data_IF_453980790762
#
_entry.id   IF_453980790762
#
_cell.length_a   1.000
_cell.length_b   1.000
_cell.length_c   1.000
_cell.angle_alpha   90.00
_cell.angle_beta   90.00
_cell.angle_gamma   90.00
#
_symmetry.space_group_name_H-M   'P 1'
#
loop_
_entity.id
_entity.type
_entity.pdbx_description
1 polymer ?
#
# COMPACT_ATOMS: atom_id res chain seq x y z
N UNK A 1 16.14 -7.97 -13.23
CA UNK A 1 16.61 -8.59 -11.89
C UNK A 1 15.56 -7.56 -10.83
N UNK A 2 14.82 -8.53 -9.87
CA UNK A 2 13.65 -7.54 -9.81
C UNK A 2 14.22 -7.35 -7.87
N UNK A 3 13.27 -6.24 -7.08
CA UNK A 3 13.57 -6.77 -5.66
C UNK A 3 13.47 -7.87 -5.17
N UNK A 4 13.96 -8.70 -4.06
CA UNK A 4 14.14 -9.75 -3.84
C UNK A 4 12.71 -9.45 -3.18
N UNK A 5 11.30 -9.84 -2.96
CA UNK A 5 9.99 -9.34 -2.16
C UNK A 5 10.59 -9.23 -0.85
N UNK A 6 11.35 -9.55 -0.14
CA UNK A 6 11.97 -9.28 1.59
C UNK A 6 12.74 -7.98 1.52
N UNK A 7 13.04 -7.41 0.60
CA UNK A 7 13.92 -6.60 0.46
C UNK A 7 13.20 -5.20 0.24
N UNK A 8 11.62 -5.37 -0.02
CA UNK A 8 11.01 -4.54 -0.43
C UNK A 8 10.56 -3.24 0.34
N UNK A 9 10.51 -3.24 1.54
CA UNK A 9 10.63 -2.50 2.84
C UNK A 9 11.52 -1.36 2.88
N UNK A 10 12.75 -2.10 2.62
CA UNK A 10 13.97 -1.21 2.32
C UNK A 10 13.96 -0.58 1.03
N UNK A 11 13.87 -1.39 0.40
CA UNK A 11 13.17 -0.02 -1.11
C UNK A 11 12.44 0.86 -0.81
N UNK A 12 11.31 0.78 -0.76
CA UNK A 12 10.15 1.57 -0.24
C UNK A 12 10.75 2.65 0.29
N UNK A 13 11.12 2.33 1.65
CA UNK A 13 12.13 3.55 2.65
C UNK A 13 13.08 4.17 1.80
N UNK A 14 14.21 4.00 1.27
CA UNK A 14 15.13 4.50 0.00
C UNK A 14 14.35 5.42 -0.50
N UNK A 15 12.83 5.01 -1.09
CA UNK A 15 12.43 5.68 -2.41
C UNK A 15 11.97 7.00 -1.50
N UNK A 16 11.12 6.70 -0.45
CA UNK A 16 10.98 7.62 0.55
C UNK A 16 11.90 8.86 0.74
N UNK A 17 12.68 8.52 0.98
CA UNK A 17 14.45 9.37 1.53
C UNK A 17 14.76 10.27 -0.10
N UNK A 18 14.70 9.62 -0.95
CA UNK A 18 14.84 10.49 -2.33
C UNK A 18 13.82 11.40 -2.65
N UNK A 19 12.66 11.45 -2.14
CA UNK A 19 11.41 12.26 -1.85
C UNK A 19 11.87 13.18 -0.67
N UNK A 20 12.98 13.15 0.18
CA UNK A 20 13.01 14.02 1.06
C UNK A 20 12.18 13.65 2.03
N UNK A 21 11.64 12.33 2.49
CA UNK A 21 10.57 11.92 3.52
C UNK A 21 11.63 10.88 4.10
N UNK A 22 11.40 11.08 5.66
CA UNK A 22 11.50 9.90 6.42
C UNK A 22 10.43 8.84 6.79
N UNK A 23 10.95 7.39 6.57
CA UNK A 23 9.53 6.28 6.36
C UNK A 23 8.88 6.76 7.89
N UNK A 24 9.52 6.24 8.69
CA UNK A 24 8.96 6.81 10.42
C UNK A 24 8.28 8.02 10.59
N UNK A 25 8.81 9.05 9.74
CA UNK A 25 7.49 10.64 9.95
C UNK A 25 7.88 11.19 8.91
N UNK A 26 6.54 11.14 8.15
CA UNK A 26 5.96 11.25 6.86
C UNK A 26 5.42 12.24 6.87
N UNK A 27 5.83 13.62 6.22
CA UNK A 27 5.22 15.28 6.45
C UNK A 27 4.85 15.52 5.29
N UNK A 28 4.62 14.55 3.97
CA UNK A 28 3.41 14.65 2.81
C UNK A 28 3.25 13.72 2.30
N UNK A 29 1.68 13.38 2.39
CA UNK A 29 1.43 12.47 1.87
C UNK A 29 1.33 12.35 -0.42
N UNK A 30 1.39 13.72 -1.10
CA UNK A 30 1.72 13.51 -2.31
C UNK A 30 3.10 13.02 -2.45
N UNK A 31 3.97 13.68 -1.55
CA UNK A 31 5.34 13.20 -1.74
C UNK A 31 5.46 11.50 -1.71
N UNK A 32 4.83 10.72 -0.54
CA UNK A 32 4.90 9.66 0.07
C UNK A 32 3.88 8.72 -1.41
N UNK A 33 3.12 9.17 -2.09
CA UNK A 33 2.57 8.73 -2.68
C UNK A 33 3.27 8.39 -4.41
N UNK A 34 4.36 9.98 -4.32
CA UNK A 34 5.05 8.88 -5.72
C UNK A 34 6.59 8.27 -5.52
N UNK A 35 6.65 7.99 -4.58
CA UNK A 35 7.64 7.14 -3.47
C UNK A 35 6.81 5.74 -3.86
N UNK A 36 5.67 5.72 -3.81
CA UNK A 36 5.27 4.45 -3.60
C UNK A 36 4.77 4.01 -5.38
N UNK A 37 4.27 5.20 -5.85
CA UNK A 37 4.34 4.55 -7.55
C UNK A 37 5.43 4.47 -8.15
N UNK A 38 6.54 4.76 -7.65
CA UNK A 38 7.96 4.15 -8.15
C UNK A 38 8.16 3.11 -7.34
N UNK A 39 7.39 2.61 -6.53
CA UNK A 39 7.78 1.37 -5.88
C UNK A 39 6.88 0.24 -6.51
N UNK A 40 5.95 0.78 -7.37
CA UNK A 40 4.92 -0.08 -7.74
C UNK A 40 5.19 -0.86 -9.25
N UNK A 41 6.08 0.23 -9.98
CA UNK A 41 6.94 -0.08 -11.42
C UNK A 41 8.20 -0.47 -10.75
N UNK A 42 8.53 -1.35 -10.05
CA UNK A 42 9.84 -2.17 -10.17
C UNK A 42 9.29 -3.49 -9.96
N UNK A 43 9.78 -4.43 -10.15
CA UNK A 43 9.51 -5.96 -10.85
C UNK A 43 9.68 -6.74 -9.51
N UNK A 44 9.04 -7.43 -8.78
CA UNK A 44 9.50 -8.36 -7.09
C UNK A 44 9.71 -9.22 -8.08
N UNK A 45 11.07 -9.94 -6.93
CA UNK A 45 11.24 -11.71 -7.45
C UNK A 45 10.34 -12.49 -6.35
N UNK A 46 10.68 -14.05 -6.62
CA UNK A 46 9.73 -14.39 -5.35
C UNK A 46 8.65 -14.62 -5.24
N UNK A 47 8.11 -13.98 -6.30
CA UNK A 47 6.03 -14.10 -6.38
C UNK A 47 5.93 -15.27 -6.81
N UNK A 48 4.76 -15.88 -6.80
CA UNK A 48 4.27 -16.64 -7.27
C UNK A 48 4.03 -16.83 -9.08
N UNK A 49 4.36 -17.54 -9.49
CA UNK A 49 4.39 -17.45 -11.12
C UNK A 49 3.27 -18.03 -11.61
N UNK A 50 3.02 -16.78 -12.52
CA UNK A 50 1.84 -17.26 -13.64
C UNK A 50 1.92 -16.20 -14.02
N UNK A 51 1.26 -15.99 -15.83
CA UNK A 51 0.91 -14.95 -16.00
C UNK A 51 -0.65 -14.19 -15.64
N UNK A 52 -1.77 -15.24 -14.89
CA UNK A 52 -3.19 -14.70 -14.66
C UNK A 52 -2.71 -14.70 -12.95
N UNK A 53 -1.99 -14.51 -12.49
CA UNK A 53 -1.99 -14.57 -10.62
C UNK A 53 -1.89 -13.12 -10.31
N UNK A 54 -2.49 -13.31 -9.58
CA UNK A 54 -3.33 -12.04 -8.13
C UNK A 54 -1.92 -12.20 -7.50
N UNK A 55 -0.40 -12.07 -7.91
CA UNK A 55 0.26 -12.23 -7.13
C UNK A 55 1.04 -10.73 -6.66
N UNK A 56 0.95 -9.95 -7.62
CA UNK A 56 1.30 -8.66 -7.15
C UNK A 56 0.00 -7.60 -7.24
N UNK A 57 0.02 -7.04 -6.33
CA UNK A 57 -1.37 -6.59 -6.29
C UNK A 57 -1.29 -5.13 -5.69
N UNK A 58 -1.97 -4.21 -5.60
CA UNK A 58 -1.50 -3.06 -4.39
C UNK A 58 -3.07 -2.33 -4.01
N UNK A 59 -3.35 -1.57 -3.29
CA UNK A 59 -4.39 -0.90 -2.41
C UNK A 59 -4.10 0.47 -1.85
N UNK A 60 -5.10 1.71 -2.08
CA UNK A 60 -5.06 2.76 -1.69
C UNK A 60 -6.02 2.67 -0.50
N UNK A 61 -5.96 2.46 0.87
CA UNK A 61 -6.97 2.37 2.23
C UNK A 61 -7.19 3.81 3.02
N UNK A 62 -8.11 3.94 3.50
CA UNK A 62 -8.64 5.03 4.34
C UNK A 62 -9.56 4.23 5.38
N UNK A 63 -9.42 4.90 6.58
CA UNK A 63 -10.70 4.68 7.77
C UNK A 63 -10.27 5.21 8.79
N UNK A 64 -10.75 4.33 10.08
CA UNK A 64 -10.85 4.82 11.19
C UNK A 64 -10.23 3.10 11.96
N UNK A 65 -8.94 3.01 12.07
CA UNK A 65 -8.45 1.28 12.45
C UNK A 65 -8.75 1.69 14.29
N UNK A 66 -8.92 0.39 14.52
CA UNK A 66 -8.98 -0.10 16.23
C UNK A 66 -7.55 -0.03 16.68
N UNK A 67 -6.37 -0.13 15.96
CA UNK A 67 -5.06 -0.53 16.40
C UNK A 67 -4.15 0.87 16.14
N UNK A 68 -5.04 1.96 15.28
CA UNK A 68 -4.69 3.01 15.33
C UNK A 68 -5.38 4.04 16.39
N UNK A 69 -5.98 3.54 17.48
CA UNK A 69 -6.54 4.62 18.37
C UNK A 69 -8.08 4.92 17.62
N UNK A 70 -8.47 4.53 17.13
CA UNK A 70 -9.46 4.99 16.02
C UNK A 70 -8.69 6.42 14.73
N UNK A 71 -8.02 6.89 15.15
CA UNK A 71 -7.55 8.05 14.76
C UNK A 71 -7.41 7.85 12.97
N UNK A 72 -8.51 8.46 11.98
CA UNK A 72 -8.25 9.05 10.71
C UNK A 72 -6.79 8.22 10.38
N UNK A 73 -6.93 7.50 9.26
CA UNK A 73 -5.48 6.89 8.90
C UNK A 73 -5.86 6.72 7.34
N UNK A 74 -4.35 6.45 6.60
CA UNK A 74 -4.08 6.09 5.02
C UNK A 74 -3.30 5.22 5.38
N UNK A 75 -3.54 3.86 4.14
CA UNK A 75 -2.18 2.97 3.80
C UNK A 75 -2.00 3.12 2.47
N UNK A 76 -1.03 3.19 2.36
CA UNK A 76 -0.56 2.44 0.49
C UNK A 76 0.35 1.04 1.02
N UNK A 77 -0.41 0.20 0.22
CA UNK A 77 -0.21 -1.01 0.61
C UNK A 77 0.18 -1.99 -0.90
N UNK A 78 1.17 -2.80 -0.93
CA UNK A 78 1.73 -3.61 -2.16
C UNK A 78 1.85 -5.09 -1.69
N UNK A 79 0.59 -6.20 -2.33
CA UNK A 79 0.36 -7.33 -2.12
C UNK A 79 1.41 -8.00 -2.99
N UNK A 80 2.02 -9.09 -2.21
CA UNK A 80 2.12 -9.91 -3.13
C UNK A 80 2.25 -11.60 -2.54
N UNK A 81 1.95 -12.65 -3.60
CA UNK A 81 1.73 -14.18 -3.45
C UNK A 81 3.40 -14.40 -3.46
N UNK A 82 3.74 -15.08 -2.65
CA UNK A 82 5.19 -15.58 -2.69
C UNK A 82 5.06 -17.10 -3.07
N UNK A 83 5.84 -17.40 -3.79
CA UNK A 83 6.36 -18.93 -3.92
C UNK A 83 7.20 -19.77 -3.07
N UNK A 84 6.39 -20.33 -2.35
CA UNK A 84 6.74 -21.54 -1.62
C UNK A 84 6.86 -22.18 -1.33
N UNK A 85 6.73 -23.25 -2.72
CA UNK A 85 7.13 -24.47 -3.05
C UNK A 85 8.41 -25.12 -2.72
N UNK A 86 9.81 -24.41 -2.34
CA UNK A 86 10.69 -24.76 -1.80
C UNK A 86 10.54 -24.98 -0.54
N UNK A 87 9.76 -25.19 0.25
CA UNK A 87 9.70 -24.87 2.04
C UNK A 87 8.66 -25.96 2.28
N UNK A 88 7.11 -26.20 0.64
CA UNK A 88 6.39 -26.78 1.14
C UNK A 88 6.45 -28.41 1.69
N UNK A 89 5.18 -28.69 2.54
CA UNK A 89 5.30 -30.06 2.55
C UNK A 89 4.21 -30.35 1.69
N UNK A 90 4.22 -31.35 1.03
CA UNK A 90 2.96 -32.44 0.14
C UNK A 90 2.51 -33.08 0.45
N UNK A 91 1.77 -32.49 1.85
CA UNK A 91 0.90 -32.95 2.89
C UNK A 91 -0.64 -32.53 2.40
N UNK A 92 -0.73 -31.48 1.84
CA UNK A 92 -1.79 -30.17 1.95
C UNK A 92 -2.12 -29.86 0.40
N UNK A 93 -3.03 -29.63 -0.14
CA UNK A 93 -3.24 -28.29 -1.25
C UNK A 93 -2.39 -27.12 -1.32
N UNK A 94 -1.37 -26.78 -2.23
CA UNK A 94 -0.72 -26.04 -2.37
C UNK A 94 -1.20 -24.24 -2.16
N UNK A 95 -0.98 -22.99 -1.46
CA UNK A 95 -1.42 -22.32 -1.58
C UNK A 95 -0.15 -21.24 -1.39
N UNK A 96 0.04 -19.81 -2.09
CA UNK A 96 1.06 -19.08 -1.73
C UNK A 96 1.15 -18.49 -0.42
N UNK A 97 2.24 -17.81 0.14
CA UNK A 97 1.69 -16.90 1.66
C UNK A 97 1.59 -15.42 0.82
N UNK A 98 0.80 -15.12 1.39
CA UNK A 98 0.16 -13.59 1.29
C UNK A 98 1.08 -12.76 1.94
N UNK A 99 1.74 -11.84 1.40
CA UNK A 99 2.53 -11.05 2.03
C UNK A 99 2.42 -9.27 1.62
N UNK A 100 2.57 -8.48 2.56
CA UNK A 100 2.34 -7.06 2.59
C UNK A 100 3.27 -6.24 3.02
N UNK A 101 3.74 -4.89 2.07
CA UNK A 101 4.52 -4.16 2.46
C UNK A 101 3.72 -2.70 2.36
N UNK A 102 3.17 -2.47 3.90
CA UNK A 102 2.46 -1.43 3.59
C UNK A 102 2.79 0.50 4.99
N UNK A 103 2.71 1.08 3.94
CA UNK A 103 2.88 2.52 4.71
C UNK A 103 1.40 2.76 5.25
N UNK A 104 1.72 2.75 6.40
CA UNK A 104 0.49 3.09 6.78
C UNK A 104 0.80 4.86 7.56
N UNK A 105 -0.30 5.27 7.37
CA UNK A 105 -0.21 7.38 7.39
C UNK A 105 -1.32 7.62 9.00
N UNK A 106 -0.81 7.93 10.03
CA UNK A 106 -1.76 7.90 10.94
C UNK A 106 -2.16 9.95 11.48
N UNK A 107 -3.37 10.66 11.08
CA UNK A 107 -3.66 11.86 11.15
C UNK A 107 -4.00 12.03 12.90
N UNK A 108 -3.98 13.30 12.97
CA UNK A 108 -4.77 13.52 14.32
C UNK A 108 -6.23 13.88 14.00
N UNK A 109 -6.74 13.64 14.92
CA UNK A 109 -8.58 14.32 14.86
C UNK A 109 -8.53 15.51 13.97
N UNK A 110 -9.44 15.70 13.31
CA UNK A 110 -9.65 17.38 12.59
C UNK A 110 -11.34 16.93 11.96
N UNK A 111 -11.80 18.35 12.36
CA UNK A 111 -12.97 18.12 11.79
C UNK A 111 -13.26 18.14 10.05
N UNK A 112 -12.34 18.51 9.35
CA UNK A 112 -12.37 17.95 8.29
C UNK A 112 -12.06 16.49 7.70
N UNK A 113 -11.59 16.17 8.80
CA UNK A 113 -11.75 14.16 8.77
C UNK A 113 -12.53 13.61 9.35
N UNK A 114 -14.04 14.14 10.12
CA UNK A 114 -15.12 13.78 10.62
C UNK A 114 -15.88 12.64 10.19
N UNK A 115 -15.82 12.72 8.77
CA UNK A 115 -16.76 11.96 8.24
C UNK A 115 -16.00 10.71 7.19
N UNK A 116 -14.65 10.41 7.92
CA UNK A 116 -14.04 9.18 6.81
C UNK A 116 -13.85 7.78 6.77
N UNK A 117 -15.04 8.04 8.30
CA UNK A 117 -15.62 6.60 8.27
C UNK A 117 -16.97 6.36 7.71
N UNK A 118 -17.36 6.80 7.40
CA UNK A 118 -18.67 7.31 6.76
C UNK A 118 -18.78 7.45 5.38
N UNK A 119 -17.72 7.94 4.73
CA UNK A 119 -17.55 6.85 3.29
C UNK A 119 -17.96 5.94 3.03
N UNK A 120 -19.21 5.61 1.92
CA UNK A 120 -19.09 4.52 1.49
C UNK A 120 -18.22 3.46 0.79
N UNK A 121 -16.66 3.77 0.93
CA UNK A 121 -15.66 2.90 0.47
C UNK A 121 -14.20 3.28 1.04
N UNK A 122 -13.95 1.92 2.07
CA UNK A 122 -12.60 2.71 3.00
C UNK A 122 -11.26 2.29 1.89
N UNK A 123 -11.55 2.41 0.81
CA UNK A 123 -9.87 1.80 -0.27
C UNK A 123 -10.18 1.79 -1.81
N UNK A 124 -9.53 1.54 -1.88
CA UNK A 124 -10.04 1.55 -3.49
C UNK A 124 -9.72 -0.08 -4.10
N UNK A 125 -10.46 -1.34 -3.41
CA UNK A 125 -9.97 -2.57 -3.79
C UNK A 125 -8.62 -3.09 -4.37
N UNK A 126 -8.27 -3.95 -4.04
CA UNK A 126 -7.24 -4.48 -4.50
C UNK A 126 -7.47 -4.76 -6.06
N UNK A 127 -6.19 -3.96 -7.13
CA UNK A 127 -5.99 -4.59 -8.12
C UNK A 127 -4.67 -4.64 -8.30
N UNK A 128 -4.41 -6.15 -9.17
CA UNK A 128 -3.47 -6.92 -9.72
C UNK A 128 -3.09 -6.97 -10.96
N UNK A 129 -3.55 -5.87 -11.81
CA UNK A 129 -3.04 -5.32 -13.45
C UNK A 129 -1.37 -5.28 -13.41
N UNK A 130 -1.02 -6.08 -13.94
CA UNK A 130 0.71 -5.90 -14.56
C UNK A 130 1.07 -4.65 -14.77
N UNK A 131 2.74 -4.78 -14.00
CA UNK A 131 2.65 -3.33 -14.77
C UNK A 131 3.04 -2.33 -15.91
N UNK A 132 2.88 -1.52 -16.03
CA UNK A 132 2.66 -1.04 -17.66
C UNK A 132 1.21 -0.22 -17.31
N UNK A 133 0.74 -0.31 -18.59
CA UNK A 133 -0.70 0.84 -18.64
C UNK A 133 -1.53 0.07 -18.11
N UNK A 134 -2.00 -0.72 -17.75
CA UNK A 134 -2.97 -1.39 -17.16
C UNK A 134 -3.01 -0.82 -15.00
N UNK A 135 -1.53 -1.09 -14.81
CA UNK A 135 -1.40 -0.84 -13.55
C UNK A 135 -1.73 1.40 -13.56
N UNK A 136 -0.86 1.52 -14.40
CA UNK A 136 -1.13 3.21 -14.35
C UNK A 136 -2.48 3.72 -14.87
N UNK A 137 -3.27 2.81 -15.06
CA UNK A 137 -5.00 3.58 -15.33
C UNK A 137 -5.21 3.06 -13.71
N UNK A 138 -5.30 1.66 -12.95
CA UNK A 138 -5.40 1.67 -11.94
C UNK A 138 -4.89 2.34 -10.63
N UNK A 139 -3.78 2.68 -10.84
CA UNK A 139 -2.97 4.17 -9.85
C UNK A 139 -3.86 5.77 -10.18
N UNK A 140 -4.65 6.01 -11.49
CA UNK A 140 -5.17 7.17 -11.84
C UNK A 140 -6.62 6.86 -11.43
N UNK A 141 -7.49 5.62 -11.43
CA UNK A 141 -8.38 5.66 -10.95
C UNK A 141 -8.44 5.81 -9.19
N UNK A 142 -7.70 5.37 -8.46
CA UNK A 142 -6.81 5.86 -7.07
C UNK A 142 -6.59 7.02 -7.20
N UNK A 143 -6.06 8.18 -7.49
CA UNK A 143 -5.91 9.73 -7.73
C UNK A 143 -7.34 9.79 -8.09
N UNK A 144 -7.93 9.49 -9.01
CA UNK A 144 -9.53 9.70 -9.15
C UNK A 144 -9.74 9.45 -7.63
N UNK A 145 -10.30 8.82 -7.50
CA UNK A 145 -11.31 8.69 -6.51
C UNK A 145 -10.63 9.45 -4.86
N UNK A 146 -9.33 9.95 -4.83
CA UNK A 146 -8.97 10.89 -3.68
C UNK A 146 -9.56 12.07 -3.96
N UNK A 147 -9.73 12.72 -5.62
CA UNK A 147 -10.03 14.14 -6.23
C UNK A 147 -11.58 13.85 -6.01
N UNK A 148 -12.42 13.33 -5.97
CA UNK A 148 -13.67 13.12 -5.81
C UNK A 148 -14.30 12.88 -4.44
N UNK A 149 -13.64 13.03 -3.51
CA UNK A 149 -14.43 13.00 -2.18
C UNK A 149 -13.40 13.90 -1.15
N UNK A 150 -13.81 15.22 -0.74
CA UNK A 150 -13.36 16.01 0.14
C UNK A 150 -12.56 15.99 0.92
N UNK A 151 -13.32 14.78 1.98
CA UNK A 151 -13.20 14.53 3.21
C UNK A 151 -11.43 13.54 2.43
N UNK A 152 -11.42 13.15 1.88
CA UNK A 152 -9.81 12.22 1.48
C UNK A 152 -8.98 13.34 0.75
N UNK A 153 -9.02 14.64 0.30
CA UNK A 153 -8.30 15.79 -0.31
C UNK A 153 -8.32 16.51 1.38
N UNK A 154 -8.91 16.37 2.05
CA UNK A 154 -8.29 16.95 3.52
C UNK A 154 -7.55 15.87 3.79
N UNK A 155 -7.49 15.07 4.06
CA UNK A 155 -6.62 13.80 4.69
C UNK A 155 -5.40 13.95 3.79
N UNK A 156 -5.12 13.59 2.45
CA UNK A 156 -4.75 14.26 1.59
C UNK A 156 -3.13 15.44 1.85
N UNK A 157 -4.52 16.61 2.03
CA UNK A 157 -3.60 17.47 2.19
C UNK A 157 -2.99 17.51 3.54
N UNK A 158 -3.00 17.16 4.73
CA UNK A 158 -2.76 16.63 5.98
C UNK A 158 -1.64 16.72 6.36
N UNK A 159 -1.00 16.93 7.44
CA UNK A 159 0.08 16.56 7.51
C UNK A 159 -0.05 14.90 8.90
N UNK A 160 0.57 13.71 8.63
CA UNK A 160 0.35 12.83 9.28
C UNK A 160 1.11 12.61 11.04
N UNK A 161 0.74 12.45 11.81
CA UNK A 161 1.16 12.35 13.21
C UNK A 161 2.43 11.08 13.68
N UNK A 162 2.09 10.08 12.90
CA UNK A 162 2.66 8.98 12.89
C UNK A 162 2.74 8.42 11.06
N UNK A 163 3.74 7.77 10.94
CA UNK A 163 3.65 6.98 10.09
C UNK A 163 4.55 5.67 10.56
N UNK A 164 4.40 4.28 9.54
CA UNK A 164 4.91 3.50 9.85
C UNK A 164 4.88 2.45 8.77
N UNK A 165 6.48 2.14 8.26
CA UNK A 165 6.61 1.15 7.02
C UNK A 165 6.35 -0.43 7.56
N UNK A 166 6.08 -1.49 7.22
CA UNK A 166 5.85 -2.70 7.91
C UNK A 166 5.91 -3.74 6.53
N UNK A 167 6.10 -5.18 7.01
CA UNK A 167 6.29 -6.28 6.25
C UNK A 167 5.36 -7.17 7.11
N UNK A 168 4.27 -7.83 6.72
CA UNK A 168 3.56 -8.39 7.95
C UNK A 168 3.07 -9.75 6.29
N UNK A 169 2.77 -10.36 7.17
CA UNK A 169 1.49 -12.03 6.46
C UNK A 169 0.40 -11.38 6.63
N UNK A 170 -0.42 -11.59 5.32
CA UNK A 170 -1.33 -10.98 5.49
C UNK A 170 -1.93 -12.72 5.83
N UNK A 171 -2.86 -12.54 7.37
CA UNK A 171 -3.38 -13.98 7.64
C UNK A 171 -4.78 -14.00 6.84
#
# INVERSE_FOLDING_TARGET
MGIAWRESPEKLAGLLRRHGLAPDRVDNVDAAWKAFREFLAQPVDGLEPGLDSDADGFIVEWGRYSWHDRLPSLSFTRQFAVDVRGTWAQTDWYQPEIWQVSLDLVFPNAPALADLDRLNVQGTGFDFSPPGPERDHAIGEAEWKVRHHPTLQALWASIPTHSALTLDRAD
#
